data_IF_000094631315
#
_entry.id   IF_000094631315
#
_cell.length_a   1.000
_cell.length_b   1.000
_cell.length_c   1.000
_cell.angle_alpha   90.00
_cell.angle_beta   90.00
_cell.angle_gamma   90.00
#
_symmetry.space_group_name_H-M   'P 1'
#
loop_
_entity.id
_entity.type
_entity.pdbx_description
1 polymer ?
#
# COMPACT_ATOMS: atom_id res chain seq x y z
N UNK A 1 1.98 -67.07 -14.13
CA UNK A 1 0.63 -66.84 -15.22
C UNK A 1 -0.95 -66.92 -14.50
N UNK A 2 -1.24 -67.71 -13.68
CA UNK A 2 -2.58 -67.99 -12.87
C UNK A 2 -2.61 -66.79 -12.01
N UNK A 3 -1.64 -66.57 -11.28
CA UNK A 3 -1.89 -65.30 -10.56
C UNK A 3 -2.64 -63.77 -11.10
N UNK A 4 -2.12 -63.78 -12.40
CA UNK A 4 -2.44 -62.36 -12.76
C UNK A 4 -3.92 -62.41 -13.54
N UNK A 5 -4.07 -63.93 -13.92
CA UNK A 5 -5.50 -63.78 -14.43
C UNK A 5 -6.41 -63.30 -13.04
N UNK A 6 -6.35 -63.94 -12.41
CA UNK A 6 -7.22 -63.88 -11.08
C UNK A 6 -6.96 -62.65 -10.97
N UNK A 7 -5.83 -61.54 -10.70
CA UNK A 7 -5.91 -60.22 -10.18
C UNK A 7 -7.02 -59.39 -11.32
N UNK A 8 -6.70 -59.84 -12.46
CA UNK A 8 -7.46 -59.28 -13.91
C UNK A 8 -9.25 -59.33 -13.85
N UNK A 9 -9.31 -60.40 -13.47
CA UNK A 9 -10.46 -60.85 -12.81
C UNK A 9 -11.30 -60.25 -12.13
N UNK A 10 -10.58 -60.11 -10.67
CA UNK A 10 -11.20 -59.11 -9.64
C UNK A 10 -11.18 -57.66 -9.94
N UNK A 11 -10.03 -57.21 -10.81
CA UNK A 11 -10.71 -55.64 -11.35
C UNK A 11 -10.94 -55.62 -12.08
N UNK A 12 -11.69 -56.77 -12.94
CA UNK A 12 -12.74 -56.28 -13.91
C UNK A 12 -14.15 -56.36 -12.71
N UNK A 13 -14.14 -57.14 -12.06
CA UNK A 13 -15.20 -57.56 -11.14
C UNK A 13 -15.84 -55.65 -10.61
N UNK A 14 -14.55 -55.44 -9.72
CA UNK A 14 -14.93 -54.33 -9.29
C UNK A 14 -15.09 -52.70 -10.27
N UNK A 15 -14.60 -53.06 -11.40
CA UNK A 15 -14.96 -51.57 -12.26
C UNK A 15 -15.96 -52.12 -12.57
N UNK A 16 -17.09 -53.16 -12.88
CA UNK A 16 -18.59 -53.04 -13.11
C UNK A 16 -19.30 -52.52 -11.97
N UNK A 17 -19.10 -53.17 -10.79
CA UNK A 17 -19.81 -52.86 -9.01
C UNK A 17 -19.53 -51.20 -9.56
N UNK A 18 -18.51 -50.50 -9.27
CA UNK A 18 -17.99 -49.20 -9.76
C UNK A 18 -18.89 -48.53 -10.45
N UNK A 19 -18.95 -49.11 -11.61
CA UNK A 19 -20.00 -48.83 -12.89
C UNK A 19 -21.49 -48.94 -12.82
N UNK A 20 -22.06 -49.49 -12.03
CA UNK A 20 -22.94 -49.98 -11.48
C UNK A 20 -23.77 -48.92 -10.19
N UNK A 21 -22.88 -48.35 -9.47
CA UNK A 21 -22.90 -47.71 -8.66
C UNK A 21 -23.36 -45.85 -8.88
N UNK A 22 -22.33 -46.19 -10.05
CA UNK A 22 -22.26 -44.72 -10.75
C UNK A 22 -23.63 -44.42 -11.62
N UNK A 23 -24.32 -45.77 -12.01
CA UNK A 23 -25.35 -45.50 -12.92
C UNK A 23 -26.46 -45.19 -11.58
N UNK A 24 -26.69 -45.67 -10.43
CA UNK A 24 -27.96 -45.76 -9.50
C UNK A 24 -27.88 -43.98 -9.23
N UNK A 25 -26.46 -42.85 -9.66
CA UNK A 25 -26.83 -41.42 -8.86
C UNK A 25 -27.86 -40.54 -10.35
N UNK A 26 -28.93 -40.69 -10.05
CA UNK A 26 -29.34 -40.20 -11.10
C UNK A 26 -29.34 -38.68 -11.20
N UNK A 27 -28.68 -37.87 -10.55
CA UNK A 27 -28.35 -36.50 -10.94
C UNK A 27 -27.27 -36.02 -9.79
N UNK A 28 -25.72 -35.64 -10.40
CA UNK A 28 -24.86 -34.77 -9.76
C UNK A 28 -25.16 -33.44 -9.30
N UNK A 29 -25.31 -33.06 -8.57
CA UNK A 29 -25.26 -31.63 -8.29
C UNK A 29 -24.27 -30.89 -8.32
N UNK A 30 -24.35 -29.36 -8.58
CA UNK A 30 -22.70 -28.82 -8.78
C UNK A 30 -22.23 -28.32 -7.08
N UNK A 31 -23.32 -28.68 -6.02
CA UNK A 31 -23.06 -28.51 -4.65
C UNK A 31 -22.52 -30.12 -4.17
N UNK A 32 -22.64 -31.41 -5.31
CA UNK A 32 -21.53 -32.70 -5.03
C UNK A 32 -20.59 -32.65 -5.48
N UNK A 33 -19.83 -31.60 -6.29
CA UNK A 33 -18.30 -31.21 -6.91
C UNK A 33 -17.74 -30.79 -5.76
N UNK A 34 -16.50 -31.30 -5.14
CA UNK A 34 -15.40 -30.83 -4.60
C UNK A 34 -14.17 -30.41 -5.74
N UNK A 35 -14.31 -29.28 -5.83
CA UNK A 35 -13.49 -28.65 -6.50
C UNK A 35 -11.77 -28.06 -5.50
N UNK A 36 -10.62 -28.94 -5.65
CA UNK A 36 -9.90 -28.26 -5.28
C UNK A 36 -9.50 -27.24 -6.18
N UNK A 37 -9.83 -26.39 -5.29
CA UNK A 37 -9.53 -24.52 -5.48
C UNK A 37 -8.30 -24.34 -4.54
N UNK A 38 -6.94 -24.04 -5.45
CA UNK A 38 -5.88 -23.37 -4.84
C UNK A 38 -5.84 -21.75 -4.84
N UNK A 39 -6.60 -21.41 -4.01
CA UNK A 39 -6.70 -20.01 -3.85
C UNK A 39 -4.80 -19.50 -3.54
N UNK A 40 -4.45 -18.99 -4.34
CA UNK A 40 -2.89 -17.97 -3.67
C UNK A 40 -3.46 -17.07 -2.52
N UNK A 41 -3.35 -17.66 -1.43
CA UNK A 41 -3.33 -16.73 -0.30
C UNK A 41 -2.20 -15.75 -0.05
N UNK A 42 -1.65 -14.52 0.10
CA UNK A 42 -0.23 -13.73 0.59
C UNK A 42 -0.24 -14.36 2.07
N UNK A 43 1.25 -15.41 1.60
CA UNK A 43 1.47 -15.60 2.87
C UNK A 43 1.97 -13.75 3.61
N UNK A 44 1.37 -13.98 4.89
CA UNK A 44 1.83 -12.17 5.32
C UNK A 44 3.28 -11.82 5.45
N UNK A 45 4.03 -11.05 4.45
CA UNK A 45 5.33 -10.83 4.55
C UNK A 45 5.95 -10.31 5.67
N UNK A 46 6.75 -11.00 6.50
CA UNK A 46 7.08 -10.06 7.77
C UNK A 46 7.74 -8.81 7.52
N UNK A 47 8.34 -8.79 6.23
CA UNK A 47 9.41 -7.55 6.03
C UNK A 47 8.11 -6.52 5.15
N UNK A 48 8.61 -5.28 5.71
CA UNK A 48 7.54 -4.12 5.43
C UNK A 48 8.68 -2.87 5.05
N UNK A 49 8.37 -2.06 4.11
CA UNK A 49 9.11 -0.94 3.95
C UNK A 49 8.10 0.43 4.09
N UNK A 50 8.28 1.58 4.37
CA UNK A 50 7.23 2.55 4.55
C UNK A 50 8.15 3.37 3.53
N UNK A 51 7.73 4.22 2.68
CA UNK A 51 7.98 5.43 2.01
C UNK A 51 7.18 6.99 2.59
N UNK A 52 8.48 7.36 3.44
CA UNK A 52 8.17 8.49 3.38
C UNK A 52 8.36 9.90 2.57
N UNK A 53 7.49 10.37 2.03
CA UNK A 53 7.52 11.57 0.70
C UNK A 53 7.00 13.02 1.73
N UNK A 54 7.75 13.92 1.49
CA UNK A 54 7.91 15.13 2.20
C UNK A 54 8.44 16.42 1.12
N UNK A 55 7.04 17.05 1.25
CA UNK A 55 7.41 18.55 0.68
C UNK A 55 8.19 19.51 1.50
N UNK A 56 9.30 19.80 0.42
CA UNK A 56 10.21 20.99 1.04
C UNK A 56 10.58 22.18 -0.27
N UNK A 57 9.08 22.44 -0.85
CA UNK A 57 9.07 23.53 -1.31
C UNK A 57 9.10 24.61 -0.62
N UNK A 58 9.13 25.89 -1.38
CA UNK A 58 9.15 26.96 -0.63
C UNK A 58 7.73 27.67 0.54
N UNK A 59 6.70 27.23 0.05
CA UNK A 59 5.52 27.46 1.42
C UNK A 59 5.65 26.10 2.39
N UNK A 60 6.23 25.35 2.50
CA UNK A 60 6.94 24.72 3.33
C UNK A 60 7.63 25.02 4.32
N UNK A 61 7.37 26.21 5.09
CA UNK A 61 8.32 26.86 5.98
C UNK A 61 8.91 26.13 7.12
N UNK A 62 9.42 26.70 8.16
CA UNK A 62 10.44 25.85 8.85
C UNK A 62 9.17 25.39 10.17
N UNK A 63 7.90 25.28 10.48
CA UNK A 63 6.89 25.10 11.49
C UNK A 63 6.63 24.21 10.81
N UNK A 64 5.92 24.27 9.17
CA UNK A 64 5.10 22.73 8.85
C UNK A 64 6.30 21.73 8.39
N UNK A 65 7.20 22.08 8.22
CA UNK A 65 8.84 21.06 7.97
C UNK A 65 9.13 20.23 9.56
N UNK A 66 8.83 21.30 11.00
CA UNK A 66 8.71 20.20 12.20
C UNK A 66 8.11 19.52 12.31
N UNK A 67 6.50 20.05 12.06
CA UNK A 67 5.09 19.11 12.03
C UNK A 67 5.93 17.93 11.47
N UNK A 68 5.86 17.79 9.94
CA UNK A 68 6.17 16.71 9.13
C UNK A 68 7.27 16.09 9.91
N UNK A 69 8.70 16.09 10.39
CA UNK A 69 9.48 15.49 10.76
C UNK A 69 9.04 14.79 12.03
N UNK A 70 8.13 15.28 13.06
CA UNK A 70 7.75 14.64 13.95
C UNK A 70 6.80 13.87 13.69
N UNK A 71 6.05 14.15 12.85
CA UNK A 71 4.83 13.06 12.47
C UNK A 71 5.57 11.98 11.76
N UNK A 72 6.43 11.98 11.07
CA UNK A 72 7.48 10.69 10.25
C UNK A 72 8.34 10.33 11.66
N UNK A 73 9.26 10.63 12.75
CA UNK A 73 9.22 10.28 13.58
C UNK A 73 8.46 9.05 14.47
N UNK A 74 7.03 9.80 14.70
CA UNK A 74 6.51 8.88 15.27
C UNK A 74 5.80 7.80 14.52
N UNK A 75 5.87 7.95 13.31
CA UNK A 75 5.19 6.29 12.46
C UNK A 75 6.45 5.86 12.59
N UNK A 76 7.55 5.99 12.49
CA UNK A 76 8.68 5.26 12.91
C UNK A 76 8.99 4.76 13.90
N UNK A 77 8.70 4.61 14.92
CA UNK A 77 8.64 4.78 16.41
C UNK A 77 7.38 3.66 16.19
N UNK A 78 6.31 3.93 15.49
CA UNK A 78 4.86 3.02 15.51
C UNK A 78 5.76 1.59 14.92
N UNK A 79 5.99 1.88 13.81
CA UNK A 79 6.36 1.10 12.55
C UNK A 79 7.78 -0.43 12.90
N UNK A 80 8.32 0.50 13.67
CA UNK A 80 9.84 -0.98 13.79
C UNK A 80 9.25 -0.88 15.50
N UNK A 81 8.23 -1.09 16.20
CA UNK A 81 7.44 -2.05 17.21
C UNK A 81 6.66 -2.67 16.46
N UNK A 82 6.31 -2.75 15.71
CA UNK A 82 5.15 -3.62 14.56
C UNK A 82 5.30 -4.54 13.47
N UNK A 83 6.69 -4.22 12.89
CA UNK A 83 7.71 -5.07 12.71
C UNK A 83 8.93 -5.62 12.85
N UNK A 84 9.26 -6.41 12.59
CA UNK A 84 10.58 -7.15 12.76
C UNK A 84 12.03 -6.34 12.19
N UNK A 85 11.58 -6.79 10.59
CA UNK A 85 12.48 -6.00 9.90
C UNK A 85 11.33 -4.72 8.78
N UNK A 86 11.70 -3.62 8.96
CA UNK A 86 11.22 -2.64 8.32
C UNK A 86 12.48 -1.94 7.22
N UNK A 87 12.18 -1.41 6.19
CA UNK A 87 12.90 -0.72 5.85
C UNK A 87 12.22 0.90 6.11
N UNK A 88 13.01 1.80 5.06
CA UNK A 88 12.95 3.39 5.38
C UNK A 88 13.48 3.70 4.11
N UNK A 89 12.23 4.43 3.12
CA UNK A 89 12.59 5.23 1.99
C UNK A 89 12.25 6.86 1.86
N UNK A 90 12.72 7.72 2.01
CA UNK A 90 12.99 9.05 2.43
C UNK A 90 12.69 9.82 1.03
N UNK A 91 12.07 10.38 0.62
CA UNK A 91 12.10 11.00 -0.58
C UNK A 91 11.27 12.60 -0.48
N UNK A 92 12.30 13.59 -0.64
CA UNK A 92 12.01 14.54 -0.56
C UNK A 92 11.50 14.65 -2.12
N UNK A 93 10.97 16.34 -2.36
CA UNK A 93 10.43 16.99 -3.38
C UNK A 93 9.82 18.23 -3.47
N UNK A 94 10.30 18.74 -4.29
CA UNK A 94 9.98 20.83 -4.85
C UNK A 94 9.37 20.41 -6.25
N UNK A 95 10.51 21.26 -7.10
CA UNK A 95 9.76 20.99 -8.22
C UNK A 95 10.62 19.93 -8.97
N UNK A 96 11.59 18.94 -8.50
CA UNK A 96 11.88 17.51 -8.97
C UNK A 96 11.92 16.37 -7.15
N UNK A 97 12.51 15.40 -7.10
CA UNK A 97 11.91 14.23 -6.45
C UNK A 97 13.54 14.03 -6.59
N UNK A 98 13.94 13.55 -5.46
CA UNK A 98 15.16 13.13 -4.70
C UNK A 98 14.75 11.88 -3.94
N UNK A 99 14.92 10.73 -3.91
CA UNK A 99 15.47 9.53 -2.60
C UNK A 99 16.80 10.42 -1.59
N UNK A 100 16.86 10.24 -0.89
CA UNK A 100 17.69 11.08 0.34
C UNK A 100 18.00 10.27 1.59
N UNK A 101 18.86 10.36 2.32
CA UNK A 101 19.06 9.84 3.26
C UNK A 101 18.53 10.32 4.41
N UNK A 102 18.13 9.89 6.00
CA UNK A 102 17.77 10.49 6.99
C UNK A 102 18.25 11.92 7.40
N UNK A 103 19.29 11.72 7.44
CA UNK A 103 19.59 13.05 7.72
C UNK A 103 19.51 14.75 6.95
N UNK A 104 19.26 14.20 5.68
CA UNK A 104 18.89 15.06 4.23
C UNK A 104 17.67 15.46 4.63
N UNK A 105 16.95 14.25 4.89
CA UNK A 105 15.32 14.03 4.76
C UNK A 105 15.00 15.07 5.65
N UNK A 106 15.64 14.77 6.92
CA UNK A 106 15.08 15.88 8.10
C UNK A 106 16.06 17.20 8.32
N UNK A 107 16.61 17.44 8.00
CA UNK A 107 18.20 18.91 8.45
C UNK A 107 18.27 19.67 7.03
N UNK A 108 17.70 19.04 5.53
CA UNK A 108 18.40 20.24 4.76
C UNK A 108 17.24 20.87 4.58
N UNK A 109 18.10 22.09 3.92
CA UNK A 109 17.12 23.59 3.76
C UNK A 109 16.72 23.86 2.50
N UNK A 110 16.17 22.90 1.55
CA UNK A 110 16.04 23.27 0.20
C UNK A 110 15.13 23.97 -0.09
N UNK A 111 14.92 24.53 -1.27
CA UNK A 111 13.26 25.24 -1.32
C UNK A 111 12.88 25.55 -2.98
N UNK A 112 11.84 25.68 -3.24
CA UNK A 112 11.66 25.62 -4.85
C UNK A 112 10.32 25.33 -5.04
N UNK A 113 9.61 25.16 -5.70
CA UNK A 113 8.13 25.11 -6.95
C UNK A 113 8.04 23.71 -6.08
N UNK A 114 6.57 23.53 -6.76
CA UNK A 114 6.20 22.05 -5.94
C UNK A 114 5.19 21.36 -7.00
N UNK A 115 6.05 20.47 -7.35
CA UNK A 115 5.26 19.39 -8.31
C UNK A 115 5.51 18.00 -7.97
N UNK A 116 4.18 17.76 -7.19
CA UNK A 116 3.70 16.58 -6.56
C UNK A 116 4.17 15.00 -6.86
N UNK A 117 3.77 14.82 -8.78
CA UNK A 117 3.98 13.68 -9.09
C UNK A 117 4.73 13.45 -9.51
N UNK A 118 6.33 14.13 -9.36
CA UNK A 118 7.64 13.71 -9.21
C UNK A 118 8.07 13.27 -8.30
N UNK A 119 7.28 13.30 -6.94
CA UNK A 119 7.67 12.18 -6.03
C UNK A 119 7.01 11.05 -6.02
N UNK A 120 5.74 10.78 -6.71
CA UNK A 120 5.00 9.61 -7.16
C UNK A 120 5.66 8.78 -8.05
N UNK A 121 6.24 9.45 -8.85
CA UNK A 121 6.71 8.42 -10.25
C UNK A 121 8.30 7.93 -9.19
N UNK A 122 8.59 8.62 -8.97
CA UNK A 122 9.89 7.95 -8.26
C UNK A 122 9.74 6.97 -7.14
N UNK A 123 8.43 7.41 -6.19
CA UNK A 123 8.02 5.89 -5.94
C UNK A 123 8.18 5.13 -6.32
N UNK A 124 7.04 5.18 -7.32
CA UNK A 124 6.57 3.75 -7.76
C UNK A 124 7.92 3.11 -8.61
N UNK A 125 8.73 4.07 -9.36
CA UNK A 125 10.11 3.72 -9.49
C UNK A 125 10.69 2.59 -9.10
N UNK A 126 10.92 2.88 -7.82
CA UNK A 126 11.33 2.69 -6.38
C UNK A 126 10.75 1.30 -6.09
N UNK A 127 9.42 1.19 -5.94
CA UNK A 127 9.02 0.05 -5.83
C UNK A 127 9.04 -1.02 -6.87
N UNK A 128 8.86 -1.01 -7.83
CA UNK A 128 9.18 -2.08 -8.90
C UNK A 128 10.48 -1.95 -9.11
N UNK A 129 11.71 -1.63 -8.82
CA UNK A 129 13.27 -2.10 -9.18
C UNK A 129 13.40 -2.66 -7.55
N UNK A 130 13.03 -2.31 -5.95
CA UNK A 130 13.58 -2.74 -4.97
C UNK A 130 12.57 -3.76 -4.63
N UNK A 131 11.41 -3.40 -4.00
CA UNK A 131 10.30 -3.80 -3.26
C UNK A 131 8.76 -4.28 -4.49
N UNK A 132 8.98 -5.64 -4.66
CA UNK A 132 7.99 -6.20 -5.14
C UNK A 132 6.90 -6.55 -4.07
N UNK A 133 5.97 -6.25 -4.44
CA UNK A 133 4.50 -6.23 -3.90
C UNK A 133 4.34 -7.43 -3.13
N UNK A 134 4.59 -8.89 -3.81
CA UNK A 134 4.94 -10.39 -3.57
C UNK A 134 5.13 -10.90 -2.73
N UNK A 135 6.72 -9.70 -2.09
CA UNK A 135 7.40 -9.84 -1.07
C UNK A 135 7.24 -8.91 0.02
N UNK A 136 6.96 -7.91 -0.18
CA UNK A 136 6.87 -6.98 0.55
C UNK A 136 5.71 -6.32 0.86
N UNK A 137 5.26 -6.00 2.53
CA UNK A 137 4.23 -4.46 2.80
C UNK A 137 4.46 -3.12 2.47
N UNK A 138 4.01 -2.66 1.80
CA UNK A 138 4.37 -1.68 1.36
C UNK A 138 3.48 -0.82 1.71
N UNK A 139 4.01 0.45 2.58
CA UNK A 139 3.31 1.57 3.63
C UNK A 139 3.87 2.75 2.41
N UNK A 140 2.90 3.77 2.93
CA UNK A 140 3.57 5.02 2.42
C UNK A 140 2.92 6.26 3.33
N UNK A 141 3.56 7.31 3.39
CA UNK A 141 2.74 8.85 4.16
C UNK A 141 3.68 9.90 3.34
N UNK A 142 2.53 10.49 2.57
CA UNK A 142 3.12 11.83 2.31
C UNK A 142 2.81 13.08 3.17
N UNK A 143 3.28 14.05 3.41
CA UNK A 143 3.47 15.22 4.00
C UNK A 143 3.41 16.62 3.19
N UNK A 144 2.58 17.72 3.18
CA UNK A 144 2.80 18.76 2.12
C UNK A 144 1.47 19.80 2.86
N UNK A 145 1.66 20.76 2.39
CA UNK A 145 0.88 22.45 2.83
C UNK A 145 -0.31 22.18 1.89
N UNK A 146 -0.35 20.74 0.95
CA UNK A 146 -0.94 21.08 -0.32
C UNK A 146 -1.32 22.05 -1.40
N UNK A 147 -0.38 22.77 -1.44
CA UNK A 147 0.47 23.43 -2.63
C UNK A 147 0.88 22.79 -3.79
N UNK A 148 0.37 23.17 -5.18
CA UNK A 148 1.23 21.92 -5.88
C UNK A 148 0.71 22.70 -7.21
N UNK A 149 1.99 22.69 -8.09
CA UNK A 149 1.34 23.54 -9.66
C UNK A 149 0.47 23.44 -10.06
N UNK A 150 -0.54 24.05 -10.67
CA UNK A 150 -1.07 24.24 -11.49
C UNK A 150 -1.57 23.09 -12.85
N UNK A 151 -2.38 22.26 -12.80
CA UNK A 151 -2.52 20.83 -13.75
C UNK A 151 -2.24 20.12 -12.99
N UNK A 152 -1.16 20.06 -12.00
CA UNK A 152 -0.21 18.58 -11.36
C UNK A 152 -1.08 17.79 -10.83
N UNK A 153 -1.96 18.27 -10.19
CA UNK A 153 -2.86 17.52 -9.31
C UNK A 153 -3.50 16.01 -9.92
N UNK A 154 -4.35 16.63 -10.84
CA UNK A 154 -4.99 15.56 -11.61
C UNK A 154 -4.54 14.03 -12.38
N UNK A 155 -2.74 14.78 -12.15
CA UNK A 155 -1.41 13.77 -12.59
C UNK A 155 -1.22 12.85 -11.44
N UNK A 156 -0.92 13.51 -10.23
CA UNK A 156 -1.25 12.91 -8.61
C UNK A 156 -2.04 11.56 -8.78
N UNK A 157 -3.13 11.93 -9.02
CA UNK A 157 -4.58 11.44 -8.52
C UNK A 157 -4.21 10.18 -10.20
N UNK A 158 -4.04 10.44 -10.41
CA UNK A 158 -3.95 9.37 -11.80
C UNK A 158 -2.61 8.21 -11.54
N UNK A 159 -1.49 8.28 -11.22
CA UNK A 159 -0.17 7.85 -10.72
C UNK A 159 -0.56 6.95 -9.41
N UNK A 160 -1.23 7.93 -8.67
CA UNK A 160 -1.88 7.20 -7.39
C UNK A 160 -2.77 5.68 -7.92
N UNK A 161 -4.01 6.43 -8.36
CA UNK A 161 -4.64 5.39 -8.94
C UNK A 161 -4.64 3.72 -9.47
N UNK A 162 -3.60 4.29 -10.58
CA UNK A 162 -3.31 3.19 -11.49
C UNK A 162 -2.26 2.78 -11.37
N UNK A 163 -0.95 3.36 -10.33
CA UNK A 163 0.44 2.68 -10.30
C UNK A 163 0.76 2.55 -8.58
N UNK A 164 0.21 3.22 -7.93
CA UNK A 164 0.56 3.29 -6.56
C UNK A 164 -0.40 2.22 -5.27
N UNK A 165 -1.51 2.33 -5.39
CA UNK A 165 -2.48 2.23 -4.81
C UNK A 165 -3.01 0.45 -5.08
N UNK A 166 -2.57 -0.59 -6.21
CA UNK A 166 -2.63 -1.44 -6.15
C UNK A 166 -1.89 -2.36 -5.82
N UNK A 167 -0.27 -1.49 -5.50
CA UNK A 167 0.48 -1.82 -4.62
C UNK A 167 1.14 -1.57 -3.74
N UNK A 168 0.01 -0.65 -2.63
CA UNK A 168 0.57 -0.52 -1.63
C UNK A 168 -0.67 -1.21 -0.43
N UNK A 169 -0.41 -1.84 0.46
CA UNK A 169 -1.08 -1.83 1.79
C UNK A 169 -1.63 -0.82 2.11
N UNK A 170 -1.31 0.40 2.65
CA UNK A 170 -2.21 2.01 2.95
C UNK A 170 -1.31 2.57 2.51
N UNK A 171 -1.50 4.15 2.33
CA UNK A 171 -1.21 5.56 1.91
C UNK A 171 -1.93 6.04 2.38
N UNK A 172 -1.13 7.34 3.64
CA UNK A 172 -1.32 7.84 3.95
C UNK A 172 -1.08 9.53 3.81
N UNK A 173 -2.08 10.55 3.29
CA UNK A 173 -2.06 12.15 3.06
C UNK A 173 -2.20 12.68 3.88
N UNK A 174 -1.17 13.65 4.64
CA UNK A 174 -1.00 14.23 5.80
C UNK A 174 -0.91 15.93 5.29
N UNK A 175 -2.08 17.19 5.16
CA UNK A 175 -2.31 18.20 4.90
C UNK A 175 -1.40 19.21 6.07
N UNK A 176 -0.89 19.69 6.56
CA UNK A 176 -0.09 20.08 7.24
C UNK A 176 -0.35 21.92 7.52
N UNK A 177 -1.22 22.40 7.97
CA UNK A 177 -1.30 23.77 8.72
C UNK A 177 -2.28 24.42 6.74
N UNK A 178 -2.81 23.74 6.15
CA UNK A 178 -3.57 24.47 5.22
C UNK A 178 -4.59 25.30 5.93
N UNK A 179 -4.80 27.07 5.37
CA UNK A 179 -5.96 27.55 5.53
C UNK A 179 -7.07 27.31 4.69
N UNK A 180 -7.01 26.47 3.36
CA UNK A 180 -8.27 26.09 2.73
C UNK A 180 -7.05 24.70 1.99
N UNK A 181 -8.31 23.98 1.72
CA UNK A 181 -7.46 22.49 0.94
C UNK A 181 -7.57 23.03 -0.40
N UNK A 182 -6.45 22.66 -1.13
CA UNK A 182 -6.22 23.09 -2.46
C UNK A 182 -6.77 22.00 -3.29
N UNK A 183 -6.04 22.21 -4.54
CA UNK A 183 -6.22 21.42 -5.91
C UNK A 183 -5.62 19.73 -5.18
N UNK A 184 -4.79 19.34 -5.00
CA UNK A 184 -4.56 18.42 -4.30
C UNK A 184 -4.69 17.70 -3.78
N UNK A 185 -5.66 17.92 -2.08
CA UNK A 185 -6.64 17.72 -1.95
C UNK A 185 -8.27 17.29 -2.34
N UNK A 186 -8.49 17.79 -3.47
CA UNK A 186 -10.02 17.91 -3.78
C UNK A 186 -9.24 16.68 -4.82
N UNK A 187 -7.95 16.19 -5.70
CA UNK A 187 -8.02 15.50 -6.28
C UNK A 187 -7.58 13.91 -5.36
N UNK A 188 -7.17 13.71 -4.15
CA UNK A 188 -6.75 13.07 -3.27
C UNK A 188 -8.21 12.46 -2.90
N UNK A 189 -9.15 12.99 -2.07
CA UNK A 189 -10.49 12.96 -1.75
C UNK A 189 -11.05 11.78 -2.43
N UNK A 190 -11.15 11.99 -4.79
CA UNK A 190 -11.30 11.38 -5.35
C UNK A 190 -10.60 9.46 -5.28
N UNK A 191 -9.21 9.84 -5.27
CA UNK A 191 -8.93 8.48 -4.68
C UNK A 191 -9.54 7.69 -3.35
N UNK A 192 -9.35 8.95 -2.26
CA UNK A 192 -10.13 8.19 -0.98
C UNK A 192 -11.79 7.24 -1.41
N UNK A 193 -12.30 8.09 -2.13
CA UNK A 193 -13.71 7.32 -2.61
C UNK A 193 -13.54 6.02 -2.88
N UNK A 194 -12.51 5.72 -3.72
CA UNK A 194 -12.59 4.44 -4.44
C UNK A 194 -11.56 3.81 -3.57
N UNK A 195 -10.56 3.62 -3.05
CA UNK A 195 -9.02 2.90 -2.25
C UNK A 195 -9.49 2.93 -0.70
N UNK A 196 -10.01 1.91 -0.15
CA UNK A 196 -10.40 1.74 1.37
C UNK A 196 -8.94 1.82 2.05
N UNK A 197 -7.47 1.66 1.70
CA UNK A 197 -6.52 1.76 2.11
C UNK A 197 -5.33 2.98 1.65
N UNK A 198 -6.53 4.46 1.53
CA UNK A 198 -6.09 5.71 1.25
C UNK A 198 -6.68 6.30 2.57
N UNK A 199 -5.91 7.11 3.29
CA UNK A 199 -6.43 7.84 3.95
C UNK A 199 -5.72 9.24 3.87
N UNK A 200 -6.87 10.46 4.27
CA UNK A 200 -6.31 12.00 4.37
C UNK A 200 -6.72 11.87 5.86
N UNK A 201 -5.85 13.30 6.52
CA UNK A 201 -5.91 13.89 7.45
C UNK A 201 -4.98 15.16 7.67
N UNK A 202 -5.35 16.41 8.32
CA UNK A 202 -4.83 17.38 8.41
C UNK A 202 -4.31 17.43 10.15
N UNK A 203 -3.16 18.01 9.63
CA UNK A 203 -2.33 18.82 11.22
C UNK A 203 -2.56 19.86 11.20
N UNK A 204 -3.07 20.71 11.53
CA UNK A 204 -3.37 22.00 12.21
C UNK A 204 -2.55 22.74 12.89
N UNK A 205 -1.89 21.57 14.14
CA UNK A 205 -1.04 22.19 14.84
C UNK A 205 -0.03 21.11 15.59
N UNK A 206 0.89 21.38 16.24
CA UNK A 206 1.91 20.70 17.30
C UNK A 206 0.80 19.48 17.82
N UNK A 207 0.03 19.86 18.61
CA UNK A 207 -0.98 18.84 20.03
C UNK A 207 -1.61 18.33 19.11
N UNK A 208 -1.95 18.41 17.44
CA UNK A 208 -2.96 17.61 16.56
C UNK A 208 -2.41 16.34 15.93
N UNK A 209 -0.68 16.20 16.09
CA UNK A 209 -0.23 15.33 15.49
C UNK A 209 -0.30 13.69 15.83
N UNK A 210 -0.41 13.73 16.91
CA UNK A 210 -0.69 12.41 17.73
C UNK A 210 -2.69 12.04 17.74
N UNK A 211 -3.40 12.70 17.76
CA UNK A 211 -4.72 12.28 17.20
C UNK A 211 -4.93 12.10 15.95
N UNK A 212 -4.39 12.99 15.49
CA UNK A 212 -4.19 12.32 13.71
C UNK A 212 -3.36 11.10 13.02
N UNK A 213 -2.87 11.28 14.06
CA UNK A 213 -1.56 9.98 13.63
C UNK A 213 -2.09 8.48 14.30
N UNK A 214 -2.96 8.55 15.58
CA UNK A 214 -3.78 7.59 16.15
C UNK A 214 -5.14 7.36 15.18
N UNK A 215 -5.33 7.93 14.54
CA UNK A 215 -7.31 7.92 13.86
C UNK A 215 -6.38 6.99 12.89
N UNK A 216 -5.34 7.76 11.96
CA UNK A 216 -4.66 7.08 10.62
C UNK A 216 -4.32 5.90 10.59
N UNK A 217 -3.80 5.13 11.97
CA UNK A 217 -3.52 4.20 12.33
C UNK A 217 -4.18 2.89 12.98
N UNK A 218 -4.91 3.51 13.61
CA UNK A 218 -5.46 2.55 14.64
C UNK A 218 -7.05 1.95 14.02
N UNK A 219 -7.45 2.32 12.73
CA UNK A 219 -8.43 1.67 11.79
C UNK A 219 -7.42 0.38 11.30
N UNK A 220 -6.32 0.11 11.12
CA UNK A 220 -6.04 -1.79 10.56
C UNK A 220 -5.92 -2.94 11.86
N UNK A 221 -6.28 -1.84 13.42
CA UNK A 221 -6.51 -3.30 13.95
C UNK A 221 -7.89 -4.34 14.42
N UNK A 222 -8.81 -3.78 13.03
CA UNK A 222 -9.96 -4.59 13.27
C UNK A 222 -9.83 -5.70 12.65
#
# INVERSE_FOLDING_TARGET
KAQREDDESEIKTEIRELKQRIKRIPFIDTFDLRYNNRRKEPVPSTQAVMFCLMDVSGSMNEERKDIAKRFFILLYLFLTRTYKNIELVFIRHHTTAKEVDEEEFFYSRETGGTVVSSALDLMHKIIQERYPSSAWNIYAAQASDGDNWEGDSPACREILTEQIMPCVQYFAYIEIMAYEHQSLWREYEKVAEVFGNFAMQEITALTSIYPVFRELFNRQAA
#
